data_IF_095448227540
#
_entry.id   IF_095448227540
#
_cell.length_a   1.000
_cell.length_b   1.000
_cell.length_c   1.000
_cell.angle_alpha   90.00
_cell.angle_beta   90.00
_cell.angle_gamma   90.00
#
_symmetry.space_group_name_H-M   'P 1'
#
loop_
_entity.id
_entity.type
_entity.pdbx_description
1 polymer ?
#
# COMPACT_ATOMS: atom_id res chain seq x y z
N UNK A 1 24.44 -12.75 13.31
CA UNK A 1 23.51 -12.88 11.66
C UNK A 1 22.95 -11.60 11.36
N UNK A 2 23.30 -11.36 10.47
CA UNK A 2 22.55 -9.85 9.81
C UNK A 2 21.00 -10.51 9.89
N UNK A 3 19.96 -9.35 10.34
CA UNK A 3 18.68 -10.23 10.34
C UNK A 3 17.65 -10.09 9.10
N UNK A 4 18.45 -9.68 7.84
CA UNK A 4 17.69 -9.15 7.05
C UNK A 4 17.34 -8.11 6.67
N UNK A 5 17.46 -7.21 8.01
CA UNK A 5 17.23 -5.93 7.43
C UNK A 5 18.37 -4.79 7.25
N UNK A 6 18.11 -3.79 6.78
CA UNK A 6 19.06 -2.61 6.46
C UNK A 6 19.06 -1.78 7.74
N UNK A 7 20.39 -1.43 8.37
CA UNK A 7 20.76 -0.33 9.57
C UNK A 7 19.68 0.71 8.57
N UNK A 8 18.60 1.38 9.95
CA UNK A 8 17.93 2.23 9.65
C UNK A 8 18.34 3.60 9.26
N UNK A 9 19.48 3.81 9.79
CA UNK A 9 20.55 5.03 9.62
C UNK A 9 20.59 5.31 7.33
N UNK A 10 20.83 3.78 7.42
CA UNK A 10 20.66 3.53 5.75
C UNK A 10 18.96 3.89 4.90
N UNK A 11 18.31 2.98 5.49
CA UNK A 11 17.00 3.26 5.04
C UNK A 11 16.32 4.88 4.72
N UNK A 12 17.02 5.49 6.24
CA UNK A 12 16.52 6.91 6.54
C UNK A 12 17.07 7.50 5.42
N UNK A 13 18.29 7.19 5.27
CA UNK A 13 19.14 7.84 4.07
C UNK A 13 18.71 8.01 3.03
N UNK A 14 18.53 6.66 2.42
CA UNK A 14 18.10 6.76 1.09
C UNK A 14 16.45 6.91 1.05
N UNK A 15 15.78 6.69 1.67
CA UNK A 15 14.08 7.38 2.22
C UNK A 15 14.24 8.74 1.71
N UNK A 16 15.18 9.69 2.29
CA UNK A 16 14.89 11.27 2.57
C UNK A 16 16.11 11.55 1.26
N UNK A 17 17.00 10.79 0.13
CA UNK A 17 17.32 11.41 -1.16
C UNK A 17 15.92 11.09 -1.78
N UNK A 18 14.96 9.94 -1.91
CA UNK A 18 14.15 9.44 -2.79
C UNK A 18 12.85 10.35 -2.46
N UNK A 19 12.45 10.84 -1.80
CA UNK A 19 11.75 12.07 -1.24
C UNK A 19 12.18 13.61 -1.83
N UNK A 20 13.52 13.58 -1.77
CA UNK A 20 13.95 15.17 -2.46
C UNK A 20 14.14 15.04 -3.37
N UNK A 21 14.16 13.78 -4.57
CA UNK A 21 13.54 13.67 -5.83
C UNK A 21 12.08 13.82 -6.47
N UNK A 22 11.16 13.67 -5.12
CA UNK A 22 9.57 13.15 -5.39
C UNK A 22 9.20 12.29 -6.44
N UNK A 23 10.52 10.79 -5.91
CA UNK A 23 9.62 9.51 -6.30
C UNK A 23 9.01 9.33 -6.22
N UNK A 24 7.87 9.08 -4.92
CA UNK A 24 6.75 8.81 -4.18
C UNK A 24 5.31 9.23 -5.69
N UNK A 25 5.76 10.32 -6.14
CA UNK A 25 4.65 11.18 -7.17
C UNK A 25 4.86 10.96 -8.27
N UNK A 26 6.11 10.20 -8.59
CA UNK A 26 6.56 10.25 -10.27
C UNK A 26 5.14 10.65 -11.40
N UNK A 27 4.54 10.07 -11.59
CA UNK A 27 3.25 10.21 -12.39
C UNK A 27 2.33 10.99 -11.71
N UNK A 28 2.03 11.52 -10.78
CA UNK A 28 0.68 12.39 -10.14
C UNK A 28 1.02 13.77 -11.09
N UNK A 29 0.18 14.00 -10.99
CA UNK A 29 0.22 15.12 -11.49
C UNK A 29 0.75 16.73 -10.85
N UNK A 30 0.97 17.82 -10.93
CA UNK A 30 1.75 18.28 -10.59
C UNK A 30 1.03 19.40 -9.68
N UNK A 31 -0.43 19.58 -10.33
CA UNK A 31 -0.85 20.08 -9.70
C UNK A 31 -2.04 19.50 -8.67
N UNK A 32 -1.45 18.06 -8.33
CA UNK A 32 -1.84 17.29 -6.95
C UNK A 32 -0.41 16.93 -6.49
N UNK A 33 0.65 17.23 -6.69
CA UNK A 33 1.64 17.54 -5.66
C UNK A 33 2.98 16.54 -5.97
N UNK A 34 2.89 15.96 -7.26
CA UNK A 34 3.61 15.27 -8.38
C UNK A 34 4.36 15.56 -9.04
N UNK A 35 5.26 15.05 -9.77
CA UNK A 35 6.46 15.14 -10.67
C UNK A 35 5.60 15.50 -12.10
N UNK A 36 4.52 14.84 -12.48
CA UNK A 36 3.90 14.66 -13.71
C UNK A 36 4.71 14.35 -15.09
N UNK A 37 5.42 13.02 -14.64
CA UNK A 37 6.06 12.58 -15.43
C UNK A 37 5.21 11.47 -16.23
N UNK A 38 5.83 11.67 -17.29
CA UNK A 38 4.84 10.88 -18.47
C UNK A 38 5.48 9.31 -18.33
N UNK A 39 4.80 8.09 -18.75
CA UNK A 39 5.02 7.01 -18.61
C UNK A 39 6.26 6.42 -18.90
N UNK A 40 7.26 6.86 -20.14
CA UNK A 40 8.23 7.18 -20.62
C UNK A 40 8.82 7.66 -19.85
N UNK A 41 8.90 8.51 -19.03
CA UNK A 41 9.97 9.10 -18.11
C UNK A 41 9.90 8.27 -17.15
N UNK A 42 8.88 7.75 -16.54
CA UNK A 42 9.32 6.33 -15.46
C UNK A 42 9.41 5.67 -15.56
N UNK A 43 8.98 5.25 -16.85
CA UNK A 43 10.12 3.73 -17.34
C UNK A 43 11.36 4.15 -16.97
N UNK A 44 12.39 5.32 -17.33
CA UNK A 44 13.73 5.31 -17.28
C UNK A 44 14.32 5.55 -15.75
N UNK A 45 13.28 6.67 -15.27
CA UNK A 45 13.50 6.22 -13.52
C UNK A 45 13.11 4.45 -13.07
N UNK A 46 12.29 3.83 -13.17
CA UNK A 46 12.52 2.42 -13.07
C UNK A 46 13.70 1.33 -13.42
N UNK A 47 13.89 1.89 -14.58
CA UNK A 47 15.59 1.18 -15.16
C UNK A 47 16.58 1.40 -14.11
N UNK A 48 16.70 2.20 -13.39
CA UNK A 48 17.87 2.90 -12.47
C UNK A 48 17.45 2.58 -11.34
N UNK A 49 16.37 2.45 -10.41
CA UNK A 49 16.11 1.77 -9.32
C UNK A 49 16.24 0.24 -9.38
N UNK A 50 15.83 -0.48 -10.49
CA UNK A 50 15.74 -1.56 -10.62
C UNK A 50 17.03 -2.47 -10.66
N UNK A 51 18.59 -1.41 -10.78
CA UNK A 51 19.48 -1.62 -10.28
C UNK A 51 20.14 -2.11 -9.01
N UNK A 52 19.43 -1.76 -7.59
CA UNK A 52 19.53 -1.65 -6.65
C UNK A 52 18.77 -2.81 -5.96
N UNK A 53 19.00 -3.55 -4.97
CA UNK A 53 18.15 -5.02 -4.29
C UNK A 53 17.32 -4.31 -3.55
N UNK A 54 15.96 -5.10 -3.55
CA UNK A 54 14.75 -5.14 -2.96
C UNK A 54 14.53 -4.22 -1.95
N UNK A 55 15.47 -4.76 -0.98
CA UNK A 55 15.17 -3.49 0.31
C UNK A 55 15.72 -2.14 0.27
N UNK A 56 16.58 -1.68 -0.93
CA UNK A 56 16.64 -0.37 -0.95
C UNK A 56 15.45 0.30 -1.22
N UNK A 57 14.95 -0.21 -3.09
CA UNK A 57 13.80 -0.01 -3.52
C UNK A 57 13.01 0.19 -3.19
N UNK A 58 12.71 -0.11 -1.56
CA UNK A 58 11.59 -0.13 -1.09
C UNK A 58 10.98 0.66 0.48
N UNK A 59 12.36 1.91 0.24
CA UNK A 59 12.75 3.30 0.49
C UNK A 59 11.47 3.54 1.50
N UNK A 60 11.05 4.22 0.24
CA UNK A 60 9.63 5.34 0.08
C UNK A 60 8.55 4.60 -0.74
N UNK A 61 7.34 4.93 0.30
CA UNK A 61 5.76 4.52 -0.65
C UNK A 61 5.70 4.98 -2.00
N UNK A 62 4.88 4.50 -3.02
CA UNK A 62 4.40 5.06 -4.27
C UNK A 62 2.99 5.30 -4.08
N UNK A 63 2.49 6.26 -4.89
CA UNK A 63 1.44 7.36 -4.81
C UNK A 63 0.95 6.71 -6.41
N UNK A 64 -0.31 5.59 -6.24
CA UNK A 64 -0.61 5.32 -7.23
C UNK A 64 -1.88 6.55 -8.24
N UNK A 65 -1.28 6.51 -9.46
CA UNK A 65 -2.49 7.87 -10.21
C UNK A 65 -4.09 7.77 -10.12
N UNK A 66 -4.31 6.40 -9.96
CA UNK A 66 -5.82 6.24 -9.51
C UNK A 66 -6.28 7.01 -8.04
N UNK A 67 -5.39 7.13 -7.38
CA UNK A 67 -5.76 7.93 -6.13
C UNK A 67 -5.97 9.45 -6.70
N UNK A 68 -5.54 10.03 -7.43
CA UNK A 68 -6.17 11.43 -7.69
C UNK A 68 -7.27 11.39 -8.02
N UNK A 69 -7.71 10.19 -8.83
CA UNK A 69 -8.95 11.20 -9.21
C UNK A 69 -10.34 10.33 -8.57
N UNK A 70 -10.14 8.83 -7.79
CA UNK A 70 -10.85 8.37 -7.10
C UNK A 70 -10.88 8.39 -5.56
N UNK A 71 -10.06 9.46 -5.21
CA UNK A 71 -9.91 9.68 -3.83
C UNK A 71 -10.81 11.07 -3.00
N UNK A 72 -11.96 11.14 -2.66
CA UNK A 72 -12.20 12.07 -1.74
C UNK A 72 -11.40 13.25 -1.19
N UNK A 73 -11.46 14.61 -0.97
CA UNK A 73 -10.90 15.05 -0.52
C UNK A 73 -9.86 14.98 0.78
N UNK A 74 -11.34 14.62 1.85
CA UNK A 74 -10.77 13.71 3.11
C UNK A 74 -9.49 12.94 2.82
N UNK A 75 -9.81 11.79 1.67
CA UNK A 75 -9.02 10.76 1.86
C UNK A 75 -7.27 11.34 0.97
N UNK A 76 -7.66 11.93 -0.03
CA UNK A 76 -6.54 12.58 -0.11
C UNK A 76 -5.55 13.86 0.86
N UNK A 77 -6.47 14.39 1.74
CA UNK A 77 -5.57 15.20 2.84
C UNK A 77 -4.92 14.04 4.30
N UNK A 78 -5.81 12.75 4.03
CA UNK A 78 -4.98 12.07 5.12
C UNK A 78 -4.40 10.75 5.28
N UNK A 79 -4.63 10.52 3.47
CA UNK A 79 -3.50 9.35 2.83
C UNK A 79 -2.89 9.39 1.86
N UNK A 80 -3.29 10.45 0.79
CA UNK A 80 -2.45 10.47 -0.14
C UNK A 80 -1.24 11.64 -0.31
N UNK A 81 -1.56 12.75 0.41
CA UNK A 81 -0.83 13.83 0.57
C UNK A 81 0.47 13.44 1.27
N UNK A 82 -0.20 12.71 2.88
CA UNK A 82 1.14 11.97 3.42
C UNK A 82 2.21 10.95 2.81
N UNK A 83 1.33 10.05 1.59
CA UNK A 83 2.19 9.27 1.21
C UNK A 83 3.19 10.03 0.01
N UNK A 84 2.89 11.14 -0.78
CA UNK A 84 3.47 12.09 -1.05
C UNK A 84 4.85 12.79 -0.68
N UNK A 85 4.10 12.89 0.71
CA UNK A 85 5.25 13.53 2.05
C UNK A 85 6.48 12.44 2.45
N UNK A 86 5.95 11.07 2.36
CA UNK A 86 6.80 10.27 3.18
C UNK A 86 6.37 10.01 4.42
N UNK A 87 5.22 10.73 4.99
CA UNK A 87 4.41 10.55 6.48
C UNK A 87 4.14 9.21 6.57
N UNK A 88 3.58 8.82 5.78
CA UNK A 88 2.57 7.50 6.12
C UNK A 88 3.13 6.44 4.77
N UNK A 89 2.91 5.23 5.26
CA UNK A 89 3.24 3.52 4.24
C UNK A 89 1.95 3.29 4.41
N UNK A 90 1.51 2.93 3.06
CA UNK A 90 0.66 1.74 2.56
C UNK A 90 0.95 0.36 2.38
N UNK A 91 0.08 -0.53 2.24
CA UNK A 91 0.10 -1.92 1.83
C UNK A 91 -0.84 -2.32 1.56
N UNK A 92 -1.17 -3.53 0.25
CA UNK A 92 -2.07 -3.81 -0.24
C UNK A 92 -2.77 -4.99 0.12
N UNK A 93 -3.25 -5.60 1.19
CA UNK A 93 -4.44 -6.74 1.98
C UNK A 93 -5.37 -7.21 0.65
N UNK A 94 -4.54 -7.82 -0.24
CA UNK A 94 -5.49 -8.72 -1.17
C UNK A 94 -5.53 -10.15 -1.11
N UNK A 95 -4.15 -10.66 -1.09
CA UNK A 95 -4.26 -12.31 -1.32
C UNK A 95 -4.77 -12.75 0.55
N UNK A 96 -5.68 -13.83 0.23
CA UNK A 96 -5.62 -14.79 1.15
C UNK A 96 -5.22 -16.33 0.93
N UNK A 97 -5.44 -16.70 1.82
CA UNK A 97 -4.58 -18.77 2.43
C UNK A 97 -5.68 -19.35 0.87
N UNK A 98 -6.70 -18.85 0.20
CA UNK A 98 -7.43 -19.22 -0.83
C UNK A 98 -7.21 -18.93 -1.63
N UNK A 99 -6.97 -17.29 -1.82
CA UNK A 99 -7.09 -16.36 -3.23
C UNK A 99 -5.57 -16.06 -3.49
N UNK A 100 -4.95 -16.52 -4.73
CA UNK A 100 -3.54 -15.72 -4.61
C UNK A 100 -4.05 -15.05 -6.18
N UNK A 101 -3.45 -15.58 -7.21
CA UNK A 101 -3.98 -15.09 -8.67
C UNK A 101 -5.06 -14.83 -9.02
N UNK A 102 -6.49 -15.78 -8.63
CA UNK A 102 -7.57 -15.47 -8.60
C UNK A 102 -8.48 -14.68 -7.47
N UNK A 103 -8.22 -13.37 -7.50
CA UNK A 103 -9.03 -12.44 -6.41
C UNK A 103 -10.09 -11.92 -6.94
N UNK A 104 -11.17 -12.65 -7.65
CA UNK A 104 -12.26 -12.12 -7.79
C UNK A 104 -13.20 -13.20 -7.02
N UNK A 105 -12.79 -14.11 -7.77
CA UNK A 105 -13.82 -15.58 -7.40
C UNK A 105 -13.30 -16.17 -6.12
N UNK A 106 -11.88 -15.97 -5.79
CA UNK A 106 -11.68 -16.83 -4.38
C UNK A 106 -11.66 -15.97 -2.96
N UNK A 107 -11.83 -15.04 -3.21
CA UNK A 107 -11.46 -13.84 -1.43
C UNK A 107 -13.12 -14.21 -1.08
N UNK A 108 -12.79 -14.49 0.33
CA UNK A 108 -13.38 -14.87 1.18
C UNK A 108 -13.53 -13.61 2.24
N UNK A 109 -12.69 -12.71 2.47
CA UNK A 109 -12.80 -11.09 3.49
C UNK A 109 -14.19 -10.71 2.57
N UNK A 110 -15.00 -10.10 3.69
CA UNK A 110 -16.74 -9.28 3.58
C UNK A 110 -16.52 -8.41 4.21
N UNK A 111 -17.42 -7.57 3.56
CA UNK A 111 -17.77 -5.97 4.10
C UNK A 111 -19.03 -6.07 4.59
N UNK A 112 -19.81 -5.84 5.66
CA UNK A 112 -21.21 -5.89 6.15
C UNK A 112 -21.45 -4.27 6.17
N UNK A 113 -22.46 -3.61 5.64
CA UNK A 113 -22.73 -2.53 5.57
C UNK A 113 -23.43 -2.35 7.02
N UNK A 114 -23.41 -1.42 8.08
CA UNK A 114 -24.30 -0.99 9.20
C UNK A 114 -24.08 0.34 9.30
N UNK A 115 -25.35 0.86 9.21
CA UNK A 115 -25.31 2.26 9.10
C UNK A 115 -24.49 2.73 8.24
N UNK A 116 -23.59 3.84 8.86
CA UNK A 116 -22.85 4.60 8.04
C UNK A 116 -21.31 3.71 8.51
N UNK A 117 -21.19 2.77 8.84
CA UNK A 117 -20.05 2.10 9.08
C UNK A 117 -19.95 0.90 8.15
N UNK A 118 -18.93 0.25 8.07
CA UNK A 118 -18.57 -0.99 7.13
C UNK A 118 -17.49 -1.91 8.52
N UNK A 119 -18.60 -3.05 8.71
CA UNK A 119 -17.76 -4.17 9.60
C UNK A 119 -17.26 -5.17 8.10
N UNK A 120 -15.55 -5.46 8.68
CA UNK A 120 -14.89 -6.46 7.50
C UNK A 120 -14.14 -7.42 8.51
N UNK A 121 -14.55 -8.52 7.85
CA UNK A 121 -14.16 -9.92 8.57
C UNK A 121 -13.07 -10.47 7.61
N UNK A 122 -12.21 -11.33 7.84
CA UNK A 122 -11.52 -11.79 6.71
C UNK A 122 -10.09 -12.32 6.95
N UNK A 123 -8.74 -12.61 6.94
CA UNK A 123 -7.80 -12.93 6.88
C UNK A 123 -7.00 -12.79 5.65
N UNK A 124 -5.94 -11.65 5.89
CA UNK A 124 -4.94 -11.61 4.84
C UNK A 124 -3.56 -12.19 4.64
N UNK A 125 -2.75 -12.69 3.91
CA UNK A 125 -1.83 -13.55 3.93
C UNK A 125 -0.75 -12.47 2.65
N UNK A 126 0.13 -13.00 3.14
CA UNK A 126 1.56 -12.06 2.60
C UNK A 126 1.65 -10.86 2.04
N UNK A 127 0.89 -10.13 3.30
CA UNK A 127 1.08 -9.00 2.93
C UNK A 127 1.91 -7.86 3.11
N UNK A 128 2.94 -7.28 2.12
CA UNK A 128 3.63 -6.80 1.97
C UNK A 128 3.95 -5.44 2.47
N UNK A 129 5.21 -5.50 3.25
CA UNK A 129 5.04 -4.29 4.00
C UNK A 129 3.66 -4.16 5.22
N UNK A 130 2.84 -5.07 5.72
CA UNK A 130 2.13 -4.73 6.44
C UNK A 130 2.50 -4.62 7.78
N UNK A 131 3.99 -4.78 8.65
CA UNK A 131 4.18 -4.68 9.71
C UNK A 131 4.69 -3.09 9.51
N UNK A 132 5.24 -2.37 8.57
CA UNK A 132 5.75 -1.38 8.70
C UNK A 132 4.88 -0.18 7.82
N UNK A 133 3.70 -0.81 7.81
CA UNK A 133 2.33 0.35 6.92
C UNK A 133 1.67 0.79 8.14
N UNK A 134 0.97 2.28 7.72
CA UNK A 134 0.36 2.59 8.70
C UNK A 134 -1.50 2.71 8.50
N UNK A 135 -1.28 2.61 7.05
CA UNK A 135 -2.73 2.02 7.19
C UNK A 135 -3.02 0.51 5.29
N UNK A 136 -3.75 0.29 5.40
CA UNK A 136 -3.93 -1.01 4.23
C UNK A 136 -5.31 -0.71 3.46
N UNK A 137 -4.96 -0.56 1.80
CA UNK A 137 -5.68 -1.01 0.84
C UNK A 137 -6.62 -2.12 1.05
N UNK A 138 -7.14 -2.44 1.87
CA UNK A 138 -8.01 -4.15 1.91
C UNK A 138 -8.92 -3.91 1.05
N UNK A 139 -9.04 -5.60 0.03
CA UNK A 139 -10.00 -5.44 -0.47
C UNK A 139 -11.20 -6.61 -0.05
N UNK A 140 -12.44 -6.72 0.06
CA UNK A 140 -13.10 -7.45 0.31
C UNK A 140 -14.45 -7.25 -0.37
N UNK A 141 -15.35 -8.42 -0.20
CA UNK A 141 -16.55 -8.98 -1.04
C UNK A 141 -18.14 -8.01 -0.08
N UNK A 142 -18.88 -7.15 -0.80
CA UNK A 142 -19.32 -6.45 -0.26
C UNK A 142 -20.81 -7.91 -0.16
N UNK A 143 -21.17 -7.97 1.80
CA UNK A 143 -22.03 -9.15 1.80
C UNK A 143 -23.54 -8.39 1.54
N UNK A 144 -24.27 -7.46 1.59
CA UNK A 144 -25.17 -6.61 1.06
C UNK A 144 -25.71 -5.37 0.26
N UNK A 145 -26.93 -4.95 -0.07
CA UNK A 145 -27.16 -4.24 -0.43
C UNK A 145 -26.79 -3.95 -2.10
N UNK A 146 -26.89 -2.90 -2.73
CA UNK A 146 -27.11 -2.81 -3.93
C UNK A 146 -25.67 -3.37 -5.08
N UNK A 147 -24.64 -3.21 -3.98
CA UNK A 147 -23.59 -3.77 -4.44
C UNK A 147 -23.15 -4.86 -3.87
N UNK A 148 -23.97 -5.83 -3.48
CA UNK A 148 -23.74 -6.93 -2.81
C UNK A 148 -23.36 -7.98 -4.50
N UNK A 149 -21.70 -8.91 -3.72
CA UNK A 149 -21.43 -9.68 -4.27
C UNK A 149 -19.86 -8.95 -5.30
N UNK A 150 -20.15 -7.46 -5.45
CA UNK A 150 -18.91 -6.89 -6.04
C UNK A 150 -17.90 -6.70 -5.29
N UNK A 151 -16.88 -6.53 -5.54
CA UNK A 151 -15.59 -6.05 -4.51
C UNK A 151 -15.47 -5.01 -4.28
N UNK A 152 -14.74 -4.58 -2.67
CA UNK A 152 -14.36 -2.91 -2.57
C UNK A 152 -13.15 -2.98 -1.88
N UNK A 153 -12.18 -1.51 -2.06
CA UNK A 153 -10.83 -2.05 -1.77
C UNK A 153 -11.04 -0.85 -0.29
N UNK A 154 -10.80 -0.83 0.50
CA UNK A 154 -11.19 0.21 1.81
C UNK A 154 -10.24 0.40 2.16
N UNK A 155 -10.01 1.58 2.62
CA UNK A 155 -8.61 2.10 3.11
C UNK A 155 -8.81 2.12 4.53
N UNK A 156 -8.57 0.86 5.61
CA UNK A 156 -8.18 0.77 6.79
C UNK A 156 -6.95 1.24 7.61
N UNK A 157 -6.93 2.26 8.98
CA UNK A 157 -6.21 2.40 9.42
C UNK A 157 -5.42 1.13 10.26
N UNK A 158 -4.04 0.85 10.29
CA UNK A 158 -3.92 -0.10 11.35
C UNK A 158 -4.22 -0.49 12.51
N UNK A 159 -3.93 1.04 13.22
CA UNK A 159 -4.94 0.76 14.64
C UNK A 159 -5.91 0.74 15.08
N UNK A 160 -7.16 0.06 14.08
CA UNK A 160 -8.11 -0.12 14.47
C UNK A 160 -8.25 -1.01 14.72
N UNK A 161 -9.77 -1.03 15.91
CA UNK A 161 -9.50 -2.17 16.84
C UNK A 161 -9.93 -3.70 16.06
N UNK A 162 -9.81 -4.35 16.38
CA UNK A 162 -10.09 -6.03 15.95
C UNK A 162 -9.12 -6.25 14.48
N UNK A 163 -7.88 -5.23 14.37
CA UNK A 163 -6.45 -5.46 13.54
C UNK A 163 -5.72 -6.57 14.24
N UNK A 164 -5.04 -7.68 13.94
CA UNK A 164 -4.58 -8.22 14.18
C UNK A 164 -3.05 -8.76 13.39
N UNK A 165 -2.01 -8.22 13.95
CA UNK A 165 -0.66 -8.87 12.89
C UNK A 165 -0.18 -10.44 13.36
N UNK A 166 -0.90 -11.30 12.22
CA UNK A 166 -0.78 -12.83 13.67
C UNK A 166 0.76 -13.01 13.64
N UNK A 167 1.40 -13.13 11.94
CA UNK A 167 2.84 -13.42 11.64
C UNK A 167 3.61 -12.61 10.73
N UNK A 168 4.95 -12.33 11.00
CA UNK A 168 5.44 -11.62 9.90
C UNK A 168 7.09 -12.58 10.00
N UNK A 169 6.49 -13.33 8.93
CA UNK A 169 8.07 -14.44 8.34
C UNK A 169 9.52 -13.68 7.63
N UNK A 170 9.87 -14.40 7.60
CA UNK A 170 12.00 -13.84 7.57
C UNK A 170 11.85 -14.93 6.24
N UNK A 171 11.80 -14.08 5.54
CA UNK A 171 12.40 -14.41 4.26
C UNK A 171 13.65 -14.09 3.75
N UNK A 172 14.57 -15.03 3.20
CA UNK A 172 16.00 -14.76 2.51
C UNK A 172 16.91 -13.47 2.15
N UNK A 173 15.61 -12.62 1.67
CA UNK A 173 15.85 -11.62 0.46
C UNK A 173 14.81 -10.24 0.46
N UNK A 174 13.89 -10.39 1.74
CA UNK A 174 13.38 -9.07 2.05
C UNK A 174 13.16 -9.32 3.49
N UNK A 175 12.41 -8.28 4.15
CA UNK A 175 12.43 -7.65 5.57
C UNK A 175 10.84 -7.29 5.67
N UNK A 176 10.35 -6.70 4.68
CA UNK A 176 8.80 -5.63 4.68
C UNK A 176 7.81 -6.83 4.73
N UNK A 177 7.43 -7.51 5.16
CA UNK A 177 6.22 -8.50 5.41
C UNK A 177 4.86 -8.32 6.83
#
# INVERSE_FOLDING_TARGET
MNKGELPQEIETKHRDIALSLGLPGMGIPKESGGLGLSMFEQMIVWEQLGRVTNALSWCFPEVQDWMTNNFTQYQKENYMNPLLRGDKRECYAITEKGAGSDVEGSIESTAEKKGDQYIINGEKWYVTSANKADFFFLQAKIKSGDNKDMHALFIVDKNLKGIELVDTPLFSHTYAH
#
